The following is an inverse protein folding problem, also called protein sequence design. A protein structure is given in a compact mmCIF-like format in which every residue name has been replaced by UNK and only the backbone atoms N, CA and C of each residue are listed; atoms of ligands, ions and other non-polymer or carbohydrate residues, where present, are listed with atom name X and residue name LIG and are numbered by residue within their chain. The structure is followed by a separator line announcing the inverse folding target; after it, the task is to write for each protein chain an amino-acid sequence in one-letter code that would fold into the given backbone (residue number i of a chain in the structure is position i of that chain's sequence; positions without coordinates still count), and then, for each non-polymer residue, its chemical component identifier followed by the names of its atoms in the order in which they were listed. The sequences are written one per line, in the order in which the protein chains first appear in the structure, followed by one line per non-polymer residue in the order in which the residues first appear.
data_IF_419180185863
#
_entry.id   IF_419180185863
#
_cell.length_a   1.000
_cell.length_b   1.000
_cell.length_c   1.000
_cell.angle_alpha   90.00
_cell.angle_beta   90.00
_cell.angle_gamma   90.00
#
_symmetry.space_group_name_H-M   'P 1'
#
loop_
_entity.id
_entity.type
_entity.pdbx_description
1 polymer ?
#
# COMPACT_ATOMS: atom_id res chain seq x y z
N UNK A 1 1.25 11.32 15.40
CA UNK A 1 2.59 11.58 14.93
C UNK A 1 3.59 11.16 15.64
N UNK A 2 3.70 11.73 17.07
CA UNK A 2 4.37 11.58 17.81
C UNK A 2 4.76 9.90 18.16
N UNK A 3 3.88 9.11 18.32
CA UNK A 3 4.76 7.75 18.90
C UNK A 3 5.24 7.53 17.34
N UNK A 4 4.78 7.20 16.49
CA UNK A 4 5.06 7.01 15.04
C UNK A 4 6.91 7.19 14.71
N UNK A 5 7.04 8.28 15.21
CA UNK A 5 8.12 8.83 14.86
C UNK A 5 9.39 8.46 16.01
N UNK A 6 8.65 8.20 16.92
CA UNK A 6 9.44 8.25 18.28
C UNK A 6 10.23 6.37 17.94
N UNK A 7 9.14 5.56 17.15
CA UNK A 7 9.79 4.00 17.13
C UNK A 7 10.39 4.06 15.67
N UNK A 8 10.29 4.92 15.02
CA UNK A 8 11.18 5.13 13.52
C UNK A 8 12.48 5.28 14.09
N UNK A 9 12.56 6.13 14.99
CA UNK A 9 13.78 6.69 16.00
C UNK A 9 14.22 5.56 16.41
N UNK A 10 13.17 5.02 17.11
CA UNK A 10 14.16 3.15 18.08
C UNK A 10 14.73 2.31 17.07
N UNK A 11 14.17 2.11 15.63
CA UNK A 11 14.64 1.31 14.40
C UNK A 11 15.57 2.20 13.61
N UNK A 12 16.08 3.66 13.88
CA UNK A 12 16.97 3.78 13.28
C UNK A 12 18.54 3.59 14.42
N UNK A 13 18.14 3.68 15.81
CA UNK A 13 19.08 3.70 16.69
C UNK A 13 19.29 2.17 17.45
N UNK A 14 18.43 1.10 16.94
CA UNK A 14 18.40 -0.38 17.16
C UNK A 14 19.66 -1.10 15.78
N UNK A 15 19.36 -0.15 14.57
CA UNK A 15 20.30 -0.76 13.26
C UNK A 15 21.48 0.00 13.74
N UNK A 16 22.03 1.27 14.39
CA UNK A 16 23.36 1.33 14.50
C UNK A 16 24.17 0.64 16.29
N UNK A 17 22.91 0.70 17.11
CA UNK A 17 23.41 0.03 18.18
C UNK A 17 23.99 -1.47 18.05
N UNK A 18 22.99 -1.93 17.68
CA UNK A 18 23.51 -3.75 17.34
C UNK A 18 24.70 -3.81 17.22
N UNK A 19 25.66 -3.44 16.17
CA UNK A 19 26.84 -3.58 16.08
C UNK A 19 27.52 -3.93 17.13
N UNK A 20 27.32 -3.03 18.15
CA UNK A 20 28.30 -2.77 19.23
C UNK A 20 28.12 -3.92 20.41
N UNK A 21 26.43 -4.44 20.43
CA UNK A 21 25.83 -5.02 21.47
C UNK A 21 26.35 -6.39 21.51
N UNK A 22 26.97 -6.88 22.95
CA UNK A 22 27.61 -8.11 22.57
C UNK A 22 26.99 -9.40 23.22
N UNK A 23 26.57 -9.21 24.28
CA UNK A 23 25.45 -9.97 24.97
C UNK A 23 23.79 -9.67 25.35
N UNK A 24 23.70 -10.42 26.92
CA UNK A 24 21.89 -9.81 26.68
C UNK A 24 21.57 -8.92 27.17
N UNK A 25 22.21 -8.40 28.34
CA UNK A 25 22.43 -7.14 29.30
C UNK A 25 22.48 -6.10 28.29
N UNK A 26 23.40 -6.14 27.59
CA UNK A 26 23.40 -5.15 26.79
C UNK A 26 22.54 -4.81 25.89
N UNK A 27 21.49 -5.60 25.38
CA UNK A 27 20.79 -5.70 24.79
C UNK A 27 19.38 -5.54 25.38
N UNK A 28 19.34 -6.05 26.42
CA UNK A 28 18.07 -5.26 27.35
C UNK A 28 18.27 -3.85 27.71
N UNK A 29 19.68 -3.50 28.12
CA UNK A 29 19.89 -1.65 28.15
C UNK A 29 19.65 -1.02 27.05
N UNK A 30 20.13 -1.47 25.92
CA UNK A 30 20.12 -0.34 24.77
C UNK A 30 19.30 -0.12 23.62
N UNK A 31 18.44 -1.93 23.86
CA UNK A 31 17.38 -1.74 22.54
C UNK A 31 15.97 -2.08 23.21
N UNK A 32 15.47 -2.85 24.33
CA UNK A 32 14.49 -3.24 25.02
C UNK A 32 13.65 -2.49 25.66
N UNK A 33 14.95 -1.43 26.81
CA UNK A 33 14.38 -0.67 27.57
C UNK A 33 13.54 0.62 27.44
N UNK A 34 14.55 0.80 26.01
CA UNK A 34 13.74 2.27 24.95
C UNK A 34 12.42 1.81 24.40
N UNK A 35 12.78 0.95 24.28
CA UNK A 35 11.10 -0.28 22.87
C UNK A 35 9.71 -0.18 24.64
N UNK A 36 10.50 -0.47 25.67
CA UNK A 36 9.29 -0.38 26.80
C UNK A 36 8.84 1.37 27.12
N UNK A 37 9.56 2.33 27.22
CA UNK A 37 9.84 3.73 27.61
C UNK A 37 8.54 3.91 26.37
N UNK A 38 8.78 3.60 25.35
CA UNK A 38 8.07 4.21 24.44
C UNK A 38 6.54 3.59 24.12
N UNK A 39 6.38 2.31 24.77
CA UNK A 39 5.02 1.66 24.79
C UNK A 39 4.62 2.70 25.96
N UNK A 40 5.08 3.54 26.45
CA UNK A 40 4.74 4.47 27.66
C UNK A 40 4.66 3.85 29.00
N UNK A 41 5.81 2.89 29.33
CA UNK A 41 6.00 2.16 30.86
C UNK A 41 7.23 3.13 30.97
N UNK A 42 7.20 3.74 32.33
CA UNK A 42 8.14 4.22 33.05
C UNK A 42 9.30 3.05 33.82
N UNK A 43 10.26 2.89 33.09
CA UNK A 43 11.87 2.01 33.13
C UNK A 43 12.27 2.15 34.73
N UNK A 44 12.00 3.58 35.02
CA UNK A 44 12.29 4.09 36.69
C UNK A 44 11.18 3.90 37.82
N UNK A 45 10.06 3.59 37.09
CA UNK A 45 9.24 3.51 38.57
C UNK A 45 8.65 1.89 38.37
N UNK A 46 9.30 1.46 39.86
CA UNK A 46 9.13 0.23 40.43
C UNK A 46 7.89 -0.24 40.44
N UNK A 47 7.04 0.70 40.55
CA UNK A 47 5.40 -0.07 41.12
C UNK A 47 5.32 -0.28 39.50
N UNK A 48 5.39 0.44 38.12
CA UNK A 48 5.38 -0.09 36.61
C UNK A 48 6.10 -1.27 36.44
N UNK A 49 7.50 -1.00 36.62
CA UNK A 49 8.41 -2.04 35.73
C UNK A 49 9.07 -3.40 37.00
N UNK A 50 9.47 -4.12 36.49
CA UNK A 50 9.68 -5.13 37.69
C UNK A 50 11.00 -6.26 36.69
N UNK A 51 12.28 -5.73 37.08
CA UNK A 51 12.78 -6.34 36.55
C UNK A 51 13.59 -7.71 37.59
N UNK A 52 14.09 -8.81 36.44
CA UNK A 52 13.98 -9.84 37.12
C UNK A 52 12.96 -10.44 38.31
N UNK A 53 11.75 -10.43 37.80
CA UNK A 53 10.43 -10.70 38.18
C UNK A 53 10.29 -12.16 38.73
N UNK A 54 10.34 -12.58 40.17
CA UNK A 54 9.74 -13.49 40.59
C UNK A 54 8.70 -13.99 40.86
N UNK A 55 7.21 -14.55 40.29
CA UNK A 55 6.17 -14.49 41.02
C UNK A 55 6.18 -16.02 41.85
N UNK A 56 6.31 -16.00 43.39
CA UNK A 56 6.51 -16.81 44.31
C UNK A 56 5.43 -18.12 43.85
N UNK A 57 5.32 -18.77 42.81
CA UNK A 57 4.24 -20.65 42.57
C UNK A 57 5.28 -21.17 42.37
N UNK A 58 5.34 -22.22 42.99
CA UNK A 58 5.78 -23.16 43.55
C UNK A 58 5.53 -24.32 41.84
N UNK A 59 7.27 -24.49 41.56
CA UNK A 59 8.04 -26.06 41.73
C UNK A 59 9.64 -26.05 41.54
N UNK A 60 9.84 -24.97 40.78
CA UNK A 60 11.39 -24.88 40.90
C UNK A 60 11.56 -23.30 41.69
N UNK A 61 11.98 -23.16 42.47
CA UNK A 61 12.59 -22.14 42.77
C UNK A 61 13.48 -21.53 42.33
N UNK A 62 13.23 -20.26 41.72
CA UNK A 62 14.60 -19.74 41.09
C UNK A 62 14.78 -19.33 39.91
N UNK A 63 13.65 -19.53 38.83
CA UNK A 63 13.19 -18.92 37.68
C UNK A 63 12.72 -18.07 37.88
N UNK A 64 12.90 -16.65 36.88
CA UNK A 64 12.55 -15.60 37.09
C UNK A 64 12.22 -14.86 35.36
N UNK A 65 11.30 -14.20 34.96
CA UNK A 65 11.04 -13.26 33.97
C UNK A 65 12.19 -12.20 33.91
N UNK A 66 12.62 -11.60 33.13
CA UNK A 66 13.51 -10.30 32.61
C UNK A 66 12.55 -8.88 33.13
N UNK A 67 11.55 -8.70 32.77
CA UNK A 67 10.77 -7.62 33.12
C UNK A 67 9.17 -8.06 33.00
N UNK A 68 8.88 -7.86 34.17
CA UNK A 68 7.13 -7.64 34.54
C UNK A 68 6.94 -6.28 34.49
N UNK A 69 5.54 -5.88 33.41
CA UNK A 69 5.08 -4.78 32.97
C UNK A 69 3.76 -4.58 33.97
N UNK A 70 3.26 -3.89 34.86
CA UNK A 70 2.16 -3.54 35.73
C UNK A 70 1.48 -2.55 35.06
N UNK A 71 0.15 -2.46 35.52
CA UNK A 71 -0.87 -1.35 35.02
C UNK A 71 -1.66 -1.52 36.50
N UNK A 72 -2.56 -0.67 37.24
CA UNK A 72 -3.00 -0.69 38.36
C UNK A 72 -2.80 -1.86 39.56
N UNK A 73 -1.35 -1.86 39.49
CA UNK A 73 -0.78 -2.83 40.42
C UNK A 73 -0.44 -4.52 40.05
N UNK A 74 -1.06 -4.50 39.19
CA UNK A 74 -0.95 -6.11 38.41
C UNK A 74 -0.52 -6.09 37.51
N UNK A 75 0.11 -7.33 37.06
CA UNK A 75 1.12 -7.50 35.94
C UNK A 75 0.48 -7.85 34.85
N UNK A 76 0.30 -7.04 34.07
CA UNK A 76 -0.32 -6.88 32.55
C UNK A 76 0.58 -8.23 31.11
N UNK A 77 1.89 -7.56 31.40
CA UNK A 77 3.21 -8.54 30.09
C UNK A 77 3.79 -8.82 30.52
N UNK A 78 4.80 -9.51 30.25
CA UNK A 78 6.09 -10.35 30.70
C UNK A 78 6.90 -10.23 29.43
N UNK A 79 7.85 -10.26 29.73
CA UNK A 79 8.85 -9.94 28.77
C UNK A 79 10.56 -10.55 28.95
N UNK A 80 10.33 -11.79 28.28
CA UNK A 80 11.89 -12.32 28.26
C UNK A 80 12.44 -11.78 27.22
N UNK A 81 13.22 -11.51 27.64
CA UNK A 81 15.05 -11.36 26.35
C UNK A 81 15.90 -12.21 26.40
N UNK A 82 16.54 -11.77 24.67
CA UNK A 82 17.49 -12.68 24.48
C UNK A 82 19.00 -11.63 23.85
N UNK A 83 20.19 -12.82 23.93
CA UNK A 83 20.95 -11.55 23.26
C UNK A 83 20.56 -11.32 21.83
N UNK A 84 21.22 -10.32 21.29
CA UNK A 84 20.70 -9.67 20.03
C UNK A 84 21.39 -10.54 19.03
N UNK A 85 22.24 -11.12 18.51
CA UNK A 85 22.50 -12.33 17.88
C UNK A 85 21.91 -13.70 18.19
N UNK A 86 20.88 -13.80 19.17
CA UNK A 86 19.70 -15.28 19.21
C UNK A 86 18.82 -15.12 18.63
N UNK A 87 18.55 -16.25 18.03
CA UNK A 87 17.48 -16.93 17.09
C UNK A 87 16.30 -17.20 18.24
N UNK A 88 15.30 -16.79 18.12
CA UNK A 88 13.73 -16.55 19.01
C UNK A 88 13.56 -18.15 18.94
N UNK A 89 13.65 -18.76 18.07
CA UNK A 89 13.22 -20.06 17.97
C UNK A 89 13.41 -20.88 19.16
N UNK A 90 12.28 -21.61 19.89
CA UNK A 90 12.10 -22.69 20.92
C UNK A 90 12.75 -22.33 22.32
N UNK A 91 12.65 -20.86 22.50
CA UNK A 91 12.72 -20.09 23.48
C UNK A 91 12.01 -19.16 24.36
N UNK A 92 10.64 -20.31 24.10
CA UNK A 92 9.38 -19.95 24.61
C UNK A 92 8.90 -20.47 25.75
N UNK A 93 9.55 -21.63 26.41
CA UNK A 93 9.19 -22.73 27.54
C UNK A 93 9.20 -22.61 28.56
N UNK A 94 10.67 -20.98 29.00
CA UNK A 94 10.43 -20.49 30.19
C UNK A 94 8.88 -19.31 30.36
N UNK A 95 9.01 -18.86 29.21
CA UNK A 95 7.89 -17.70 29.45
C UNK A 95 6.11 -18.21 29.30
N UNK A 96 6.13 -19.48 28.85
CA UNK A 96 5.10 -20.03 28.66
C UNK A 96 4.77 -20.40 30.28
N UNK A 97 6.16 -20.66 31.12
CA UNK A 97 6.05 -21.33 32.35
C UNK A 97 5.28 -20.06 33.55
N UNK A 98 5.35 -18.85 33.01
CA UNK A 98 5.22 -17.73 33.93
C UNK A 98 3.67 -17.04 33.89
N UNK A 99 3.85 -16.83 32.61
CA UNK A 99 2.50 -16.81 31.73
C UNK A 99 1.22 -17.28 32.24
N UNK A 100 1.31 -19.22 32.68
CA UNK A 100 0.32 -20.10 32.32
C UNK A 100 0.69 -20.17 34.63
N UNK A 101 1.51 -19.69 34.95
CA UNK A 101 0.99 -19.07 36.89
C UNK A 101 0.54 -18.25 36.56
N UNK A 102 0.19 -17.23 36.42
CA UNK A 102 -0.11 -15.10 36.38
C UNK A 102 -1.24 -15.33 35.85
N UNK A 103 -2.32 -15.67 36.37
CA UNK A 103 -3.75 -15.27 35.84
C UNK A 103 -4.13 -13.99 34.81
N UNK A 104 -3.51 -13.05 35.56
CA UNK A 104 -3.39 -11.89 35.92
C UNK A 104 -2.74 -10.67 34.22
N UNK A 105 -1.94 -12.30 33.98
CA UNK A 105 -0.79 -11.28 32.69
C UNK A 105 -1.46 -12.20 31.48
N UNK A 106 -1.56 -11.32 30.24
CA UNK A 106 -2.59 -11.70 29.02
C UNK A 106 -1.67 -11.54 27.91
N UNK A 107 -0.21 -10.88 27.85
CA UNK A 107 0.58 -10.66 26.89
C UNK A 107 2.02 -11.27 27.50
N UNK A 108 2.34 -11.84 26.60
CA UNK A 108 4.09 -12.41 26.94
C UNK A 108 4.71 -12.22 25.76
N UNK A 109 6.21 -11.44 25.56
CA UNK A 109 7.15 -10.77 24.76
C UNK A 109 7.99 -11.59 25.13
N UNK A 110 8.38 -12.15 23.61
CA UNK A 110 9.61 -12.88 23.46
C UNK A 110 10.54 -11.88 22.23
N UNK A 111 11.95 -11.38 23.24
CA UNK A 111 12.56 -10.54 21.98
C UNK A 111 14.15 -10.52 22.37
N UNK A 112 14.99 -10.28 21.18
CA UNK A 112 16.21 -10.05 21.43
C UNK A 112 16.30 -8.41 20.59
N UNK A 113 15.57 -7.51 21.11
CA UNK A 113 15.79 -6.40 20.97
C UNK A 113 15.87 -5.58 19.10
N UNK A 114 15.76 -6.88 18.77
CA UNK A 114 15.22 -6.15 16.96
C UNK A 114 13.95 -6.97 16.69
N UNK A 115 13.81 -8.16 17.15
CA UNK A 115 12.48 -9.45 16.71
C UNK A 115 11.92 -9.02 17.92
N UNK A 116 10.40 -8.84 17.90
CA UNK A 116 9.52 -8.96 19.17
C UNK A 116 8.45 -10.26 18.68
N UNK A 117 8.32 -11.27 19.26
CA UNK A 117 7.04 -11.72 19.31
C UNK A 117 6.02 -11.93 20.17
N UNK A 118 5.23 -11.68 19.95
CA UNK A 118 3.65 -11.22 20.91
C UNK A 118 3.21 -12.62 20.85
N UNK A 119 2.30 -12.99 22.38
CA UNK A 119 1.93 -13.93 22.77
C UNK A 119 0.61 -13.83 23.47
N UNK A 120 0.18 -14.75 23.20
CA UNK A 120 -1.45 -14.62 24.39
C UNK A 120 -1.93 -15.82 24.16
N UNK A 121 -3.13 -15.90 25.22
CA UNK A 121 -3.95 -17.52 25.50
C UNK A 121 -5.13 -17.33 24.43
N UNK A 122 -5.24 -17.58 23.17
CA UNK A 122 -5.85 -17.69 22.07
C UNK A 122 -7.23 -18.88 22.65
N UNK A 123 -5.80 -19.86 22.30
CA UNK A 123 -6.47 -21.56 22.20
C UNK A 123 -7.19 -22.10 23.82
N UNK A 124 -6.38 -21.62 24.94
CA UNK A 124 -7.02 -22.33 26.22
C UNK A 124 -6.66 -21.01 27.26
N UNK A 125 -7.60 -20.66 27.60
CA UNK A 125 -7.44 -19.86 28.96
C UNK A 125 -6.33 -19.78 29.72
N UNK A 126 -5.46 -18.85 30.08
CA UNK A 126 -4.33 -19.01 30.84
C UNK A 126 -3.30 -20.07 30.28
N UNK A 127 -3.29 -20.40 29.20
CA UNK A 127 -1.66 -21.06 28.82
C UNK A 127 -1.78 -20.26 27.57
N UNK A 128 -0.80 -20.10 27.60
CA UNK A 128 -0.22 -19.39 26.45
C UNK A 128 0.20 -20.41 25.40
N UNK A 129 -0.57 -19.76 24.11
CA UNK A 129 0.07 -20.23 22.22
C UNK A 129 0.95 -20.22 22.35
N UNK A 130 1.38 -21.97 21.62
CA UNK A 130 3.01 -22.11 20.89
C UNK A 130 3.58 -20.97 19.81
N UNK A 131 2.40 -20.64 19.36
CA UNK A 131 2.63 -19.44 18.41
C UNK A 131 2.40 -17.94 18.41
N UNK A 132 2.83 -17.41 18.10
CA UNK A 132 2.84 -15.74 18.54
C UNK A 132 1.84 -14.89 17.30
N UNK A 133 0.60 -14.25 18.26
CA UNK A 133 -0.36 -13.62 17.24
C UNK A 133 0.09 -12.40 16.63
N UNK A 134 1.35 -11.78 16.59
CA UNK A 134 1.98 -10.79 16.15
C UNK A 134 3.20 -11.17 16.33
N UNK A 135 4.15 -10.95 15.24
CA UNK A 135 5.75 -10.66 14.91
C UNK A 135 6.21 -9.49 14.22
N UNK A 136 6.97 -8.90 15.10
CA UNK A 136 7.29 -7.25 14.42
C UNK A 136 9.12 -7.07 14.36
N UNK A 137 9.50 -6.50 13.12
CA UNK A 137 10.99 -6.84 13.25
C UNK A 137 11.43 -5.13 13.23
N UNK A 138 11.95 -4.53 13.93
CA UNK A 138 12.01 -3.46 14.01
C UNK A 138 13.04 -2.64 12.97
N UNK A 139 13.89 -3.36 12.31
CA UNK A 139 14.73 -2.98 11.33
C UNK A 139 13.96 -2.77 9.74
N UNK A 140 12.96 -3.56 10.00
CA UNK A 140 11.66 -3.84 8.91
C UNK A 140 10.25 -3.47 9.24
N UNK A 141 10.18 -2.55 10.13
CA UNK A 141 9.13 -1.80 10.64
C UNK A 141 7.93 -1.69 9.32
N UNK A 142 7.07 -1.66 9.35
CA UNK A 142 5.55 -1.11 8.20
C UNK A 142 4.47 -0.32 9.38
N UNK A 143 3.74 0.23 8.63
CA UNK A 143 2.81 1.42 9.30
C UNK A 143 1.82 0.39 10.13
N UNK A 144 1.65 -1.16 9.20
CA UNK A 144 0.72 -1.93 10.55
C UNK A 144 1.37 -2.01 11.82
N UNK A 145 2.64 -2.24 11.65
CA UNK A 145 3.10 -2.88 13.08
C UNK A 145 3.03 -1.49 13.57
N UNK A 146 3.74 -0.39 13.31
CA UNK A 146 3.16 0.56 14.19
C UNK A 146 1.67 0.77 15.09
N UNK A 147 0.17 0.83 13.92
CA UNK A 147 -0.68 1.05 14.47
C UNK A 147 -1.30 -0.51 15.30
N UNK A 148 -0.40 -1.53 14.96
CA UNK A 148 -0.36 -2.62 15.89
C UNK A 148 0.28 -2.59 17.41
N UNK A 149 1.35 -1.81 17.23
CA UNK A 149 2.08 -1.74 18.71
C UNK A 149 1.16 -0.79 19.96
N UNK A 150 0.45 0.41 18.84
CA UNK A 150 -0.09 1.43 19.39
C UNK A 150 -1.35 1.13 20.50
N UNK A 151 -1.70 0.08 19.81
CA UNK A 151 -2.83 -0.91 20.80
C UNK A 151 -2.10 -1.28 21.88
N UNK A 152 -1.18 -1.50 22.10
CA UNK A 152 -0.10 -2.38 22.88
C UNK A 152 0.25 -1.28 24.11
N UNK A 153 0.25 0.08 23.74
CA UNK A 153 0.47 1.09 24.71
C UNK A 153 -0.29 0.59 26.06
N UNK A 154 0.28 1.53 27.12
CA UNK A 154 0.26 1.02 28.33
C UNK A 154 -1.43 2.35 28.53
N UNK A 155 -1.67 3.01 28.03
CA UNK A 155 -2.64 3.64 28.00
C UNK A 155 -4.22 2.73 27.61
N UNK A 156 -3.31 2.24 26.44
CA UNK A 156 -4.32 1.73 25.85
C UNK A 156 -5.12 0.37 26.17
N UNK A 157 -4.04 -0.37 27.10
CA UNK A 157 -3.86 -1.54 27.14
C UNK A 157 -5.60 -1.81 28.02
N UNK A 158 -6.16 -2.74 27.22
CA UNK A 158 -7.10 -3.47 27.74
C UNK A 158 -7.20 -4.77 27.97
N UNK A 159 -7.58 -5.96 28.51
CA UNK A 159 -7.09 -6.94 28.50
C UNK A 159 -8.37 -8.06 27.76
N UNK A 160 -9.58 -7.80 27.79
CA UNK A 160 -10.99 -8.40 27.07
C UNK A 160 -10.51 -7.24 24.83
N UNK A 161 -10.29 -6.39 25.47
CA UNK A 161 -9.44 -5.48 24.26
C UNK A 161 -8.56 -6.32 23.30
N UNK A 162 -7.21 -6.38 24.32
CA UNK A 162 -6.11 -7.39 23.82
C UNK A 162 -6.65 -9.13 23.21
N UNK A 163 -7.59 -9.58 23.71
CA UNK A 163 -7.58 -10.67 23.22
C UNK A 163 -8.13 -11.30 21.79
N UNK A 164 -9.49 -9.76 22.18
CA UNK A 164 -10.16 -9.43 20.52
C UNK A 164 -9.71 -9.36 19.30
N UNK A 165 -8.34 -8.75 20.44
CA UNK A 165 -7.48 -8.12 18.89
C UNK A 165 -6.25 -9.26 18.36
N UNK A 166 -5.58 -9.64 19.11
CA UNK A 166 -5.65 -10.97 18.68
C UNK A 166 -5.99 -11.91 17.92
N UNK A 167 -7.16 -12.37 18.48
CA UNK A 167 -8.04 -13.23 17.86
C UNK A 167 -8.17 -13.18 15.99
N UNK A 168 -8.12 -11.54 15.74
CA UNK A 168 -8.64 -10.63 14.77
C UNK A 168 -7.81 -10.96 14.02
N UNK A 169 -6.28 -10.63 14.69
CA UNK A 169 -5.32 -10.59 13.72
C UNK A 169 -4.93 -11.85 13.37
N UNK A 170 -4.89 -12.99 14.13
CA UNK A 170 -4.71 -14.45 13.60
C UNK A 170 -5.65 -14.44 12.71
N UNK A 171 -6.84 -14.50 12.80
CA UNK A 171 -8.07 -14.55 11.57
C UNK A 171 -8.03 -14.22 10.67
N UNK A 172 -7.27 -12.66 10.35
CA UNK A 172 -7.10 -12.06 9.10
C UNK A 172 -5.59 -12.75 8.44
N UNK A 173 -4.93 -13.01 9.47
CA UNK A 173 -3.47 -13.70 8.62
C UNK A 173 -3.98 -15.30 7.85
N UNK A 174 -4.60 -15.67 8.74
CA UNK A 174 -4.93 -17.62 8.17
C UNK A 174 -6.13 -16.83 7.18
N UNK A 175 -7.11 -15.85 6.96
CA UNK A 175 -7.93 -15.67 5.96
C UNK A 175 -6.89 -15.67 4.64
N UNK A 176 -5.81 -14.91 4.87
CA UNK A 176 -5.52 -13.98 4.32
C UNK A 176 -3.96 -15.03 3.11
N UNK A 177 -3.78 -16.20 4.33
CA UNK A 177 -3.03 -17.27 3.30
C UNK A 177 -3.75 -18.41 3.00
N UNK A 178 -4.71 -18.72 3.27
CA UNK A 178 -5.64 -19.24 3.14
C UNK A 178 -6.33 -18.80 1.29
N UNK A 179 -6.85 -17.32 1.14
CA UNK A 179 -6.88 -16.37 -0.01
C UNK A 179 -5.52 -16.72 -1.17
N UNK A 180 -4.30 -16.41 -0.67
CA UNK A 180 -3.02 -16.45 -1.18
C UNK A 180 -2.99 -17.82 -2.14
N UNK A 181 -3.10 -19.26 -1.28
CA UNK A 181 -3.49 -20.05 -1.40
C UNK A 181 -4.37 -20.52 -2.70
N UNK A 182 -5.61 -20.39 -2.11
CA UNK A 182 -6.65 -20.67 -3.58
C UNK A 182 -6.34 -19.94 -4.55
N UNK A 183 -5.82 -18.57 -4.55
CA UNK A 183 -5.62 -17.73 -5.59
C UNK A 183 -4.87 -18.30 -6.61
N UNK A 184 -3.44 -18.69 -6.13
CA UNK A 184 -2.36 -19.71 -6.64
C UNK A 184 -2.97 -21.03 -7.12
N UNK A 185 -3.37 -21.26 -6.27
CA UNK A 185 -3.41 -23.12 -6.52
C UNK A 185 -5.47 -23.26 -6.33
N UNK A 186 -6.39 -22.67 -6.91
CA UNK A 186 -7.23 -23.14 -6.65
C UNK A 186 -8.03 -24.53 -6.79
N UNK A 187 -8.98 -25.02 -5.56
CA UNK A 187 -9.34 -26.43 -5.03
C UNK A 187 -10.65 -26.45 -5.76
N UNK A 188 -11.10 -28.06 -6.24
CA UNK A 188 -12.17 -28.29 -7.15
C UNK A 188 -13.30 -27.71 -6.57
N UNK A 189 -13.14 -27.30 -5.08
CA UNK A 189 -14.67 -26.62 -4.64
C UNK A 189 -14.55 -25.59 -4.24
N UNK A 190 -13.16 -24.32 -5.26
CA UNK A 190 -13.42 -22.95 -5.33
C UNK A 190 -14.05 -22.89 -6.56
N UNK A 191 -13.15 -23.46 -7.50
CA UNK A 191 -13.67 -23.59 -9.14
C UNK A 191 -14.97 -24.12 -9.60
N UNK A 192 -15.88 -24.90 -8.45
CA UNK A 192 -17.17 -25.23 -8.61
C UNK A 192 -17.79 -24.07 -7.91
N UNK A 193 -16.99 -23.21 -7.12
CA UNK A 193 -18.32 -22.24 -6.65
C UNK A 193 -18.21 -20.90 -7.59
N UNK A 194 -17.64 -20.66 -7.98
CA UNK A 194 -17.24 -19.60 -9.70
C UNK A 194 -17.67 -20.18 -10.51
N UNK A 195 -17.69 -21.10 -10.79
CA UNK A 195 -18.15 -21.74 -12.13
C UNK A 195 -19.97 -21.68 -12.06
N UNK A 196 -19.91 -22.07 -10.50
CA UNK A 196 -21.85 -22.44 -11.03
C UNK A 196 -22.50 -20.59 -10.13
N UNK A 197 -21.74 -19.99 -10.38
CA UNK A 197 -22.31 -17.87 -10.42
C UNK A 197 -22.52 -17.45 -11.68
N UNK A 198 -21.78 -18.03 -13.16
CA UNK A 198 -22.33 -17.64 -14.42
C UNK A 198 -22.59 -19.14 -15.06
N UNK A 199 -22.70 -19.99 -14.68
CA UNK A 199 -23.21 -21.32 -15.45
C UNK A 199 -24.30 -22.00 -14.45
N UNK A 200 -25.21 -22.29 -15.21
CA UNK A 200 -25.81 -23.78 -15.08
C UNK A 200 -25.87 -24.98 -15.26
N UNK A 201 -24.46 -25.20 -15.87
CA UNK A 201 -24.06 -26.71 -16.16
C UNK A 201 -23.54 -27.31 -15.24
N UNK A 202 -23.98 -28.94 -15.07
CA UNK A 202 -23.37 -29.74 -14.31
C UNK A 202 -22.26 -29.66 -14.19
N UNK A 203 -21.44 -29.47 -12.89
CA UNK A 203 -19.86 -29.38 -12.79
C UNK A 203 -19.76 -30.61 -12.63
N UNK A 204 -18.64 -31.54 -13.31
CA UNK A 204 -18.28 -32.17 -13.56
C UNK A 204 -17.08 -32.58 -13.61
N UNK A 205 -15.95 -33.33 -12.93
CA UNK A 205 -14.40 -33.26 -12.63
C UNK A 205 -13.92 -32.61 -14.07
N UNK A 206 -14.16 -33.36 -15.01
CA UNK A 206 -13.92 -32.26 -16.36
C UNK A 206 -14.07 -30.63 -16.58
N UNK A 207 -15.32 -30.24 -16.10
CA UNK A 207 -15.41 -28.99 -16.17
C UNK A 207 -14.64 -28.32 -15.05
N UNK A 208 -14.38 -28.96 -14.31
CA UNK A 208 -13.58 -28.67 -13.38
C UNK A 208 -12.11 -28.49 -13.59
N UNK A 209 -11.38 -29.19 -14.62
CA UNK A 209 -9.83 -29.49 -15.28
C UNK A 209 -10.02 -28.51 -16.33
N UNK A 210 -11.09 -28.27 -16.74
CA UNK A 210 -10.99 -27.20 -17.73
C UNK A 210 -11.23 -25.96 -17.19
N UNK A 211 -12.21 -25.64 -16.57
CA UNK A 211 -11.91 -24.47 -16.11
C UNK A 211 -11.03 -24.04 -14.75
N UNK A 212 -10.19 -25.26 -14.11
CA UNK A 212 -9.33 -24.28 -13.70
C UNK A 212 -8.19 -23.61 -13.90
N UNK A 213 -7.22 -23.55 -14.97
CA UNK A 213 -6.31 -22.40 -15.60
C UNK A 213 -7.31 -21.51 -16.12
N UNK A 214 -8.49 -21.35 -16.17
CA UNK A 214 -8.98 -20.06 -16.91
C UNK A 214 -9.24 -19.40 -15.56
N UNK A 215 -9.84 -19.92 -14.53
CA UNK A 215 -10.05 -19.12 -13.20
C UNK A 215 -8.60 -18.69 -12.62
N UNK A 216 -7.95 -19.46 -12.59
CA UNK A 216 -6.91 -18.93 -11.85
C UNK A 216 -5.79 -17.71 -12.58
N UNK A 217 -6.06 -17.63 -14.22
CA UNK A 217 -6.23 -16.39 -14.97
C UNK A 217 -7.07 -15.16 -14.96
N UNK A 218 -7.90 -15.50 -14.64
CA UNK A 218 -8.83 -14.44 -14.12
C UNK A 218 -8.80 -13.97 -13.05
N UNK A 219 -8.30 -14.56 -11.86
CA UNK A 219 -8.11 -13.75 -10.49
C UNK A 219 -6.78 -13.56 -10.74
N UNK A 220 -5.86 -14.12 -11.82
CA UNK A 220 -4.34 -12.91 -11.56
C UNK A 220 -4.92 -11.64 -12.26
N UNK A 221 -5.51 -11.44 -13.55
CA UNK A 221 -5.95 -10.28 -14.36
C UNK A 221 -6.79 -9.39 -13.30
N UNK A 222 -7.76 -10.00 -12.84
CA UNK A 222 -8.70 -9.17 -11.58
C UNK A 222 -7.46 -8.25 -10.30
N UNK A 223 -6.58 -9.51 -9.88
CA UNK A 223 -5.79 -8.50 -8.93
C UNK A 223 -4.72 -7.49 -9.78
N UNK A 224 -4.37 -8.02 -10.27
CA UNK A 224 -3.47 -6.88 -11.27
C UNK A 224 -4.55 -5.93 -12.12
N UNK A 225 -5.95 -6.08 -12.31
CA UNK A 225 -6.77 -4.22 -12.27
C UNK A 225 -6.52 -3.53 -11.02
N UNK A 226 -7.04 -4.19 -10.40
CA UNK A 226 -7.22 -3.92 -8.90
C UNK A 226 -6.10 -3.13 -8.21
N UNK A 227 -4.76 -3.39 -8.20
CA UNK A 227 -3.36 -3.34 -8.00
C UNK A 227 -3.15 -1.54 -8.50
N UNK A 228 -3.22 -1.84 -9.96
CA UNK A 228 -2.91 -0.86 -10.92
C UNK A 228 -4.09 0.52 -10.66
N UNK A 229 -5.35 0.02 -10.57
CA UNK A 229 -6.59 1.47 -10.25
C UNK A 229 -5.96 1.74 -8.91
N UNK A 230 -5.43 0.62 -8.26
CA UNK A 230 -4.94 1.68 -6.19
C UNK A 230 -4.01 2.05 -6.39
N UNK A 231 -3.08 1.77 -7.12
CA UNK A 231 -1.63 2.86 -7.64
C UNK A 231 -1.62 4.11 -8.19
N UNK A 232 -2.40 3.87 -9.08
CA UNK A 232 -3.20 5.43 -10.24
C UNK A 232 -3.83 6.33 -8.97
N UNK A 233 -4.57 5.70 -7.95
CA UNK A 233 -4.75 6.85 -6.89
C UNK A 233 -4.73 7.29 -5.87
N UNK A 234 -2.91 6.36 -5.53
CA UNK A 234 -1.92 6.78 -4.24
C UNK A 234 -1.31 8.00 -5.34
N UNK A 235 -0.82 7.59 -5.82
CA UNK A 235 -0.08 8.46 -6.84
C UNK A 235 -1.20 10.24 -6.89
N UNK A 236 -2.13 10.25 -7.91
CA UNK A 236 -2.87 11.32 -7.12
C UNK A 236 -3.02 12.23 -5.46
N UNK A 237 -3.23 11.00 -5.23
CA UNK A 237 -3.28 11.68 -3.80
C UNK A 237 -1.75 12.30 -2.95
N UNK A 238 -0.59 11.21 -3.26
CA UNK A 238 0.44 12.40 -3.10
C UNK A 238 1.08 14.12 -3.67
N UNK A 239 0.88 13.90 -4.66
CA UNK A 239 0.54 14.90 -6.22
C UNK A 239 0.06 16.29 -5.07
N UNK A 240 -1.47 15.64 -4.80
CA UNK A 240 -1.83 16.61 -3.93
C UNK A 240 -1.62 17.47 -2.37
N UNK A 241 -1.11 16.14 -2.14
CA UNK A 241 -0.32 16.49 -0.55
C UNK A 241 0.93 17.24 -0.69
N UNK A 242 1.83 17.68 -1.79
CA UNK A 242 3.49 18.30 -2.06
C UNK A 242 2.69 19.62 -2.70
N UNK A 243 1.86 19.61 -3.35
CA UNK A 243 0.82 21.03 -3.83
C UNK A 243 0.89 22.19 -2.52
N UNK A 244 0.41 21.35 -1.31
CA UNK A 244 0.24 22.56 -0.44
C UNK A 244 1.96 22.47 0.55
N UNK A 245 2.81 22.40 0.16
CA UNK A 245 4.29 22.90 1.04
C UNK A 245 4.80 23.32 -0.13
N UNK A 246 5.14 24.51 -0.47
CA UNK A 246 6.24 25.06 -1.39
C UNK A 246 5.77 26.47 -1.85
N UNK A 247 5.72 27.52 -1.00
CA UNK A 247 5.63 28.94 -2.04
C UNK A 247 6.62 29.71 -1.35
N UNK A 248 7.63 29.85 -1.75
CA UNK A 248 8.70 30.57 -1.73
C UNK A 248 10.09 30.78 -2.29
N UNK A 249 9.89 31.26 -3.48
CA UNK A 249 11.08 32.24 -4.42
C UNK A 249 12.44 31.24 -4.48
N UNK A 250 12.77 31.67 -5.89
CA UNK A 250 14.14 32.32 -5.96
C UNK A 250 15.13 31.56 -7.04
N UNK A 251 15.47 31.96 -8.10
CA UNK A 251 15.89 32.10 -9.44
C UNK A 251 16.48 30.83 -10.17
N UNK A 252 17.00 31.18 -11.42
CA UNK A 252 17.53 30.08 -12.46
C UNK A 252 19.26 30.55 -12.46
N UNK A 253 19.79 29.55 -13.23
CA UNK A 253 21.15 29.55 -14.25
C UNK A 253 21.75 28.52 -13.19
N UNK A 254 22.46 27.65 -14.09
CA UNK A 254 23.11 27.67 -15.14
C UNK A 254 23.70 25.68 -15.37
N UNK A 255 23.63 25.42 -16.55
CA UNK A 255 24.04 24.08 -17.09
C UNK A 255 25.45 23.57 -16.57
N UNK A 256 25.62 21.86 -16.76
CA UNK A 256 26.75 21.37 -17.05
C UNK A 256 26.22 19.41 -17.25
N UNK A 257 26.65 19.20 -18.34
CA UNK A 257 26.13 17.78 -18.44
C UNK A 257 27.18 16.82 -18.02
N UNK A 258 26.36 15.37 -17.77
CA UNK A 258 27.14 14.15 -17.36
C UNK A 258 26.54 13.15 -18.61
N UNK A 259 27.15 12.53 -19.62
CA UNK A 259 26.48 11.82 -20.08
C UNK A 259 25.91 9.86 -19.58
N UNK A 260 25.08 9.50 -20.09
CA UNK A 260 24.96 7.81 -20.79
C UNK A 260 24.60 6.98 -19.12
N UNK A 261 23.64 6.77 -19.24
CA UNK A 261 23.31 5.08 -18.94
C UNK A 261 22.26 4.56 -18.16
N UNK A 262 20.89 4.52 -19.07
CA UNK A 262 20.21 2.80 -18.76
C UNK A 262 19.22 3.28 -18.76
N UNK A 263 17.95 2.69 -19.77
CA UNK A 263 16.68 2.74 -20.08
C UNK A 263 15.67 3.16 -18.32
N UNK A 264 15.31 4.30 -18.66
CA UNK A 264 14.52 4.85 -18.00
C UNK A 264 12.93 4.92 -18.25
N UNK A 265 11.84 4.22 -17.25
CA UNK A 265 10.35 4.59 -17.48
C UNK A 265 10.08 5.53 -17.80
N UNK A 266 9.02 5.95 -18.86
CA UNK A 266 8.70 6.93 -18.93
C UNK A 266 7.29 7.49 -17.78
N UNK A 267 7.88 8.17 -16.92
CA UNK A 267 6.68 8.99 -15.91
C UNK A 267 5.69 9.62 -17.14
N UNK A 268 4.53 10.07 -16.59
CA UNK A 268 3.86 11.45 -17.17
C UNK A 268 4.04 12.08 -16.64
N UNK A 269 4.89 13.06 -17.75
CA UNK A 269 5.44 14.80 -17.87
C UNK A 269 4.93 15.37 -18.69
N UNK A 270 3.65 15.93 -18.48
CA UNK A 270 2.78 16.78 -19.00
C UNK A 270 3.74 18.02 -19.77
N UNK A 271 3.76 17.54 -21.30
CA UNK A 271 4.71 18.59 -21.71
C UNK A 271 3.93 20.13 -22.13
N UNK A 272 5.76 20.70 -22.79
CA UNK A 272 4.49 22.43 -22.58
C UNK A 272 3.66 22.28 -24.17
N UNK A 273 3.76 21.52 -25.28
CA UNK A 273 3.43 21.02 -26.16
C UNK A 273 1.94 20.39 -26.30
N UNK A 274 1.50 19.99 -24.93
CA UNK A 274 0.36 19.09 -24.98
C UNK A 274 -0.39 20.78 -23.74
N UNK A 275 -0.02 21.41 -22.96
CA UNK A 275 -0.59 22.74 -22.78
C UNK A 275 -0.76 23.48 -23.65
N UNK A 276 0.61 23.67 -24.52
CA UNK A 276 -0.28 24.39 -25.84
C UNK A 276 -0.87 24.11 -26.90
N UNK A 277 -1.69 22.28 -27.03
CA UNK A 277 -2.33 22.01 -27.81
C UNK A 277 -3.73 21.97 -26.92
N UNK A 278 -4.13 22.27 -25.36
CA UNK A 278 -4.99 22.24 -24.82
C UNK A 278 -5.29 24.30 -24.83
N UNK A 279 -4.69 24.93 -25.08
CA UNK A 279 -5.07 26.61 -25.11
C UNK A 279 -5.44 26.40 -26.77
N UNK A 280 -4.64 25.90 -27.65
CA UNK A 280 -5.51 26.07 -29.30
C UNK A 280 -6.94 25.88 -28.93
N UNK A 281 -7.62 24.26 -28.62
CA UNK A 281 -8.47 24.11 -28.25
C UNK A 281 -9.90 24.58 -27.70
N UNK A 282 -9.16 25.30 -26.35
CA UNK A 282 -10.28 26.40 -25.62
C UNK A 282 -9.88 27.78 -26.73
N UNK A 283 -8.91 28.38 -27.68
CA UNK A 283 -9.25 29.45 -28.40
C UNK A 283 -10.52 29.39 -29.97
N UNK A 284 -9.83 28.19 -30.26
CA UNK A 284 -11.26 27.39 -31.31
C UNK A 284 -12.56 27.16 -30.75
N UNK A 285 -12.59 26.87 -29.76
CA UNK A 285 -13.61 26.74 -29.09
C UNK A 285 -14.78 28.04 -28.62
N UNK A 286 -13.68 29.36 -27.92
CA UNK A 286 -14.32 30.57 -27.61
C UNK A 286 -14.84 31.24 -28.88
N UNK A 287 -14.04 30.79 -29.89
CA UNK A 287 -13.85 32.10 -31.56
C UNK A 287 -15.12 31.26 -31.93
N UNK A 288 -15.92 30.29 -31.78
CA UNK A 288 -17.35 29.76 -31.99
C UNK A 288 -17.95 29.99 -31.60
N UNK A 289 -18.44 30.29 -30.33
CA UNK A 289 -19.16 30.95 -29.21
C UNK A 289 -20.23 29.19 -28.48
N UNK A 290 -18.69 28.65 -28.20
CA UNK A 290 -19.03 27.17 -27.37
C UNK A 290 -18.48 27.26 -25.78
N UNK A 291 -19.02 26.79 -24.54
CA UNK A 291 -19.11 26.89 -23.35
C UNK A 291 -17.86 26.50 -22.89
N UNK A 292 -16.16 26.39 -22.66
CA UNK A 292 -15.57 26.94 -22.05
C UNK A 292 -15.46 26.82 -20.85
N UNK A 293 -16.22 26.53 -19.99
CA UNK A 293 -16.32 26.95 -18.62
C UNK A 293 -15.86 25.93 -18.14
N UNK A 294 -16.12 24.49 -18.49
CA UNK A 294 -16.51 23.17 -17.94
C UNK A 294 -15.13 22.36 -18.86
N UNK A 295 -14.51 22.99 -19.81
CA UNK A 295 -13.43 22.38 -20.07
C UNK A 295 -12.07 22.13 -19.79
N UNK A 296 -11.79 20.42 -19.14
CA UNK A 296 -10.58 20.44 -18.39
C UNK A 296 -9.83 19.44 -19.50
N UNK A 297 -8.81 18.98 -19.17
CA UNK A 297 -7.32 18.02 -19.93
C UNK A 297 -7.47 16.71 -18.71
N UNK A 298 -6.74 15.41 -19.28
CA UNK A 298 -6.44 14.58 -18.39
C UNK A 298 -4.93 14.07 -19.37
N UNK A 299 -4.03 14.30 -18.91
CA UNK A 299 -2.84 13.05 -19.44
C UNK A 299 -3.02 11.77 -19.14
N UNK A 300 -2.46 10.95 -20.07
CA UNK A 300 -2.30 9.59 -19.91
C UNK A 300 -0.85 9.16 -20.85
N UNK A 301 -0.17 7.99 -20.12
CA UNK A 301 0.90 7.45 -20.97
C UNK A 301 0.87 7.14 -22.36
N UNK A 302 -0.35 7.58 -22.85
CA UNK A 302 -0.09 7.07 -24.47
C UNK A 302 -1.15 8.69 -25.21
N UNK A 303 -2.18 9.53 -24.19
CA UNK A 303 -2.45 10.42 -25.24
C UNK A 303 -2.77 11.56 -24.25
N UNK A 304 -3.03 12.68 -24.23
CA UNK A 304 -3.66 13.92 -23.74
C UNK A 304 -4.94 14.08 -24.14
N UNK A 305 -5.97 13.84 -23.03
CA UNK A 305 -7.20 14.14 -23.21
C UNK A 305 -7.83 15.23 -22.71
N UNK A 306 -8.68 15.72 -24.09
CA UNK A 306 -9.69 17.15 -23.78
C UNK A 306 -10.78 16.87 -23.47
N UNK A 307 -11.46 17.19 -22.12
CA UNK A 307 -12.86 16.60 -22.10
C UNK A 307 -13.78 17.77 -21.72
N UNK A 308 -15.05 17.57 -21.98
CA UNK A 308 -16.41 18.55 -21.23
C UNK A 308 -16.48 18.13 -19.92
N UNK A 309 -16.68 18.55 -18.74
CA UNK A 309 -17.72 18.04 -17.52
C UNK A 309 -16.75 16.56 -16.77
N UNK A 310 -16.60 15.34 -17.34
CA UNK A 310 -16.14 14.56 -16.76
C UNK A 310 -15.14 13.87 -18.11
N UNK A 311 -14.20 13.07 -17.67
CA UNK A 311 -13.56 12.06 -18.89
C UNK A 311 -13.53 11.29 -19.26
N UNK A 312 -15.32 10.81 -19.51
CA UNK A 312 -16.25 9.91 -20.30
C UNK A 312 -16.55 10.74 -21.74
N UNK A 313 -17.15 11.99 -21.43
CA UNK A 313 -17.40 13.15 -22.36
C UNK A 313 -15.93 14.02 -23.07
N UNK A 314 -15.24 13.57 -23.29
CA UNK A 314 -13.97 13.50 -24.11
C UNK A 314 -14.26 14.05 -25.35
N UNK A 315 -13.57 15.61 -25.86
CA UNK A 315 -13.89 16.09 -26.81
C UNK A 315 -12.37 15.32 -28.41
N UNK A 316 -11.39 15.47 -27.91
CA UNK A 316 -10.43 15.28 -28.52
C UNK A 316 -8.88 14.65 -27.42
N UNK A 317 -8.30 13.64 -28.43
CA UNK A 317 -7.13 13.22 -27.73
C UNK A 317 -6.01 13.17 -28.95
N UNK A 318 -4.68 14.02 -28.36
CA UNK A 318 -3.69 13.60 -28.97
C UNK A 318 -2.38 13.35 -28.47
N UNK A 319 -1.92 12.43 -29.59
CA UNK A 319 -1.29 11.49 -29.21
C UNK A 319 0.35 12.64 -30.26
N UNK A 320 1.32 13.03 -29.06
CA UNK A 320 2.34 14.02 -29.68
C UNK A 320 3.58 13.59 -29.52
N UNK A 321 4.03 12.15 -29.26
CA UNK A 321 5.01 11.05 -28.52
C UNK A 321 5.29 10.14 -29.49
N UNK A 322 3.86 9.63 -30.33
CA UNK A 322 3.97 9.12 -31.40
C UNK A 322 5.17 9.45 -32.55
N UNK A 323 5.61 8.50 -33.37
CA UNK A 323 6.32 8.54 -34.77
C UNK A 323 5.60 9.31 -35.58
N UNK A 324 4.45 9.59 -35.61
CA UNK A 324 4.00 9.87 -36.37
C UNK A 324 2.62 10.42 -35.56
N UNK A 325 2.53 12.16 -35.08
CA UNK A 325 1.83 12.86 -34.68
C UNK A 325 0.13 12.20 -34.66
N UNK A 326 -0.80 12.26 -33.42
CA UNK A 326 -2.06 12.26 -34.47
C UNK A 326 -3.36 12.34 -33.48
N UNK A 327 -4.47 12.86 -33.92
CA UNK A 327 -5.16 13.48 -33.32
C UNK A 327 -6.48 12.72 -33.12
N UNK A 328 -7.31 12.64 -32.37
CA UNK A 328 -8.03 11.40 -31.91
C UNK A 328 -9.48 11.74 -31.89
N UNK A 329 -10.65 12.04 -32.38
CA UNK A 329 -11.97 12.04 -31.96
C UNK A 329 -13.31 10.67 -31.95
N UNK A 330 -14.54 10.64 -31.31
CA UNK A 330 -15.18 10.63 -31.65
C UNK A 330 -16.30 10.30 -33.10
N UNK A 331 -15.99 11.10 -33.87
CA UNK A 331 -16.56 11.22 -35.35
C UNK A 331 -16.10 10.14 -36.28
N UNK A 332 -16.96 10.07 -37.14
CA UNK A 332 -16.72 8.86 -38.11
C UNK A 332 -15.72 9.10 -38.77
N UNK A 333 -14.84 7.82 -39.53
CA UNK A 333 -14.04 8.45 -40.36
C UNK A 333 -14.20 8.90 -41.72
N UNK A 334 -15.38 8.48 -42.23
CA UNK A 334 -16.31 9.05 -43.72
C UNK A 334 -16.08 10.65 -43.07
N UNK A 335 -16.78 10.95 -42.43
CA UNK A 335 -17.05 12.34 -41.78
C UNK A 335 -15.84 13.02 -41.48
N UNK A 336 -14.90 12.92 -40.96
CA UNK A 336 -13.52 13.40 -40.69
C UNK A 336 -13.15 13.27 -42.34
N UNK A 337 -12.87 12.75 -43.17
CA UNK A 337 -12.53 12.74 -44.79
C UNK A 337 -12.90 13.66 -45.28
N UNK A 338 -14.57 14.69 -44.92
CA UNK A 338 -14.98 15.20 -45.75
C UNK A 338 -14.97 16.34 -45.02
N UNK A 339 -14.60 16.64 -43.93
CA UNK A 339 -14.18 18.01 -43.23
C UNK A 339 -12.46 18.36 -43.31
N UNK A 340 -11.29 17.42 -43.43
CA UNK A 340 -10.00 17.36 -43.69
C UNK A 340 -9.61 16.62 -44.78
N UNK A 341 -9.95 16.78 -45.97
CA UNK A 341 -9.32 16.35 -47.18
C UNK A 341 -7.82 16.35 -47.25
N UNK A 342 -7.46 17.01 -47.15
CA UNK A 342 -5.83 17.44 -46.89
C UNK A 342 -5.17 16.66 -45.76
N UNK A 343 -5.51 15.74 -45.05
CA UNK A 343 -4.84 15.31 -43.93
C UNK A 343 -5.34 13.56 -44.27
N UNK A 344 -4.38 13.04 -43.33
CA UNK A 344 -4.08 11.26 -44.02
C UNK A 344 -5.20 10.90 -42.67
N UNK A 345 -6.33 10.25 -42.68
CA UNK A 345 -7.09 9.66 -41.63
C UNK A 345 -7.86 8.27 -41.86
N UNK A 346 -7.25 7.62 -40.65
CA UNK A 346 -7.77 6.27 -40.46
C UNK A 346 -8.67 5.74 -39.30
N UNK A 347 -9.01 5.16 -38.89
CA UNK A 347 -9.71 4.44 -38.00
C UNK A 347 -9.05 3.99 -36.96
N UNK A 348 -9.65 4.89 -36.03
CA UNK A 348 -8.56 4.81 -34.56
C UNK A 348 -8.49 2.99 -33.50
N UNK A 349 -8.15 3.07 -33.17
CA UNK A 349 -7.83 1.87 -32.14
C UNK A 349 -9.21 1.76 -31.66
N UNK A 350 -9.83 0.39 -31.50
CA UNK A 350 -11.31 0.01 -30.77
C UNK A 350 -10.94 0.37 -29.24
N UNK A 351 -11.64 1.65 -28.68
CA UNK A 351 -11.71 1.97 -27.31
C UNK A 351 -11.41 3.44 -27.09
N UNK A 352 -10.13 3.78 -28.30
CA UNK A 352 -9.43 4.95 -28.08
C UNK A 352 -10.19 5.80 -29.00
N UNK A 353 -11.17 5.60 -29.74
CA UNK A 353 -11.65 6.66 -30.55
C UNK A 353 -12.57 6.17 -31.90
N UNK A 354 -12.83 6.97 -32.77
CA UNK A 354 -13.80 6.34 -33.96
C UNK A 354 -12.87 6.79 -35.31
N UNK A 355 -11.97 8.60 -35.41
CA UNK A 355 -11.24 9.04 -36.02
C UNK A 355 -10.31 9.02 -35.54
N UNK A 356 -9.08 8.95 -36.73
CA UNK A 356 -7.54 9.50 -36.14
C UNK A 356 -7.17 10.05 -37.61
N UNK A 357 -6.60 11.49 -37.20
CA UNK A 357 -5.91 12.34 -38.01
C UNK A 357 -4.88 12.64 -38.01
N UNK A 358 -4.02 12.52 -38.36
CA UNK A 358 -2.16 12.59 -38.39
C UNK A 358 -1.29 14.25 -38.81
N UNK A 359 -1.35 14.34 -37.96
CA UNK A 359 -0.45 16.20 -38.00
C UNK A 359 0.94 16.03 -37.75
N UNK A 360 1.54 17.16 -38.06
CA UNK A 360 3.13 17.08 -38.34
C UNK A 360 3.46 18.48 -36.72
N UNK A 361 2.83 18.93 -36.99
CA UNK A 361 3.35 20.39 -35.60
C UNK A 361 1.75 20.37 -34.98
N UNK A 362 1.99 20.83 -33.25
CA UNK A 362 0.55 20.76 -32.47
C UNK A 362 -0.40 22.46 -33.72
N UNK A 363 0.90 23.03 -33.87
CA UNK A 363 -0.54 24.08 -35.01
C UNK A 363 -1.44 24.00 -35.49
N UNK A 364 -0.77 22.88 -36.29
CA UNK A 364 -1.87 22.23 -37.37
C UNK A 364 -3.31 21.71 -36.87
N UNK A 365 -3.54 21.99 -35.56
CA UNK A 365 -4.73 22.05 -34.39
C UNK A 365 -5.80 23.24 -35.18
N UNK A 366 -5.33 24.13 -35.35
CA UNK A 366 -6.03 25.54 -36.44
C UNK A 366 -6.79 24.92 -37.57
N UNK A 367 -5.46 24.12 -38.00
CA UNK A 367 -6.51 23.51 -39.72
C UNK A 367 -7.46 22.89 -39.02
N UNK A 368 -7.57 22.35 -38.07
CA UNK A 368 -8.62 21.60 -37.87
C UNK A 368 -9.85 21.89 -37.13
N UNK A 369 -10.39 23.47 -36.92
CA UNK A 369 -11.51 23.94 -36.35
C UNK A 369 -12.60 23.46 -36.57
N UNK A 370 -13.33 22.55 -38.08
CA UNK A 370 -14.10 22.51 -38.05
C UNK A 370 -14.46 21.49 -37.02
N UNK A 371 -13.54 20.36 -37.49
CA UNK A 371 -13.53 19.24 -36.95
C UNK A 371 -13.51 19.16 -35.53
N UNK A 372 -12.97 20.10 -34.89
CA UNK A 372 -12.81 20.38 -33.32
C UNK A 372 -14.15 20.65 -32.73
N UNK A 373 -15.30 21.50 -33.56
CA UNK A 373 -15.81 22.42 -33.08
C UNK A 373 -16.99 20.90 -33.16
N UNK A 374 -17.08 20.30 -34.60
CA UNK A 374 -18.51 19.48 -34.23
C UNK A 374 -18.12 18.43 -33.50
N UNK A 375 -16.71 17.72 -33.09
CA UNK A 375 -16.40 16.66 -32.29
C UNK A 375 -17.30 17.19 -30.55
N UNK A 376 -17.02 18.89 -30.56
CA UNK A 376 -17.26 19.30 -28.99
C UNK A 376 -18.61 19.11 -29.04
N UNK A 377 -19.56 19.47 -30.10
CA UNK A 377 -21.04 19.16 -30.14
C UNK A 377 -21.41 17.83 -30.25
N UNK A 378 -20.73 17.00 -30.55
CA UNK A 378 -20.99 15.35 -30.86
C UNK A 378 -20.89 15.14 -29.20
N UNK A 379 -20.38 15.84 -28.44
CA UNK A 379 -20.53 15.27 -26.99
C UNK A 379 -20.94 15.93 -25.73
N UNK A 380 -21.27 17.48 -26.19
CA UNK A 380 -22.55 18.44 -25.21
C UNK A 380 -23.76 17.67 -25.51
#
# INVERSE_FOLDING_TARGET
MAFKDDIQKLSVQVKERKEYITNEEMTKQALIIPFIQILGFDVFNPIEIRPEYSADFGIKKGEKVDYALFKENEPIIFIEAKSVNENLNNHDAQLARYFNSTKEVKLAILTNGIEYKFFTDLNANNVMDDTPFLNINLLEIKESDIESLNKLRKENFDKDSLITYAEELVYTSTLNESLRRLFSNPSDDFVRFIVKDFSEMRITSNVIERFRPLVKKAISNAVLDIVSKGLYQQETLTIKKEENINNDSVNREDLSEIEIGNKVQKGIITTENELKGFNIVKDILEKNNRDISEINYKDTTNYFSVYLRNTTRWIIRFNLDASKKNVMTKLPVEYAKNICPNKEIEQAPKGIGESRVYINSIDELYDLEKYLVDAYDNVN
#
